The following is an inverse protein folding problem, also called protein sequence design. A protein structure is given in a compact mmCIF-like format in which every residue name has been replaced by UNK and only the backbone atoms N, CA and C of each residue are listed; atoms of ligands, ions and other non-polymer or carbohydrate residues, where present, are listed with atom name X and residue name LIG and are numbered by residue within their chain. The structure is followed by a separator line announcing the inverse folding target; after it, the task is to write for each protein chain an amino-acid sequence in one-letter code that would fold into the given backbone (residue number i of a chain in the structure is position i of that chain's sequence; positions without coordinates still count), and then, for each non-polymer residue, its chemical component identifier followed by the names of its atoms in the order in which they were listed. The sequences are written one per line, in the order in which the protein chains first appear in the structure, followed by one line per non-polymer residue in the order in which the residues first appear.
data_IF_885779988738
#
_entry.id   IF_885779988738
#
_cell.length_a   1.000
_cell.length_b   1.000
_cell.length_c   1.000
_cell.angle_alpha   90.00
_cell.angle_beta   90.00
_cell.angle_gamma   90.00
#
_symmetry.space_group_name_H-M   'P 1'
#
loop_
_entity.id
_entity.type
_entity.pdbx_description
1 polymer ?
#
# COMPACT_ATOMS: atom_id res chain seq x y z
N UNK A 1 27.63 24.84 -16.34
CA UNK A 1 26.64 23.76 -17.29
C UNK A 1 26.10 23.13 -16.90
N UNK A 2 25.15 22.91 -16.74
CA UNK A 2 23.70 21.98 -15.82
C UNK A 2 23.90 20.61 -16.70
N UNK A 3 23.97 19.06 -16.38
CA UNK A 3 24.13 17.96 -16.93
C UNK A 3 22.44 17.45 -16.41
N UNK A 4 21.51 18.26 -15.80
CA UNK A 4 20.41 18.06 -15.60
C UNK A 4 19.51 16.95 -16.80
N UNK A 5 18.63 15.84 -16.44
CA UNK A 5 18.16 15.29 -17.60
C UNK A 5 16.94 14.98 -17.11
N UNK A 6 15.99 14.62 -17.85
CA UNK A 6 14.48 14.04 -17.22
C UNK A 6 14.66 12.53 -17.58
N UNK A 7 14.36 11.78 -16.75
CA UNK A 7 13.70 10.39 -16.71
C UNK A 7 12.72 9.92 -16.49
N UNK A 8 12.37 9.12 -16.29
CA UNK A 8 10.67 8.46 -15.89
C UNK A 8 11.53 7.15 -15.44
N UNK A 9 10.67 6.67 -14.09
CA UNK A 9 11.18 5.90 -13.19
C UNK A 9 9.46 5.49 -12.09
N UNK A 10 9.57 3.77 -11.90
CA UNK A 10 9.05 3.89 -11.31
C UNK A 10 8.13 4.53 -9.79
N UNK A 11 7.17 4.72 -9.59
CA UNK A 11 6.85 5.41 -7.94
C UNK A 11 7.24 4.31 -7.19
N UNK A 12 7.75 5.08 -6.09
CA UNK A 12 7.58 4.20 -4.27
C UNK A 12 6.24 4.11 -4.52
N UNK A 13 5.95 2.68 -4.62
CA UNK A 13 4.40 2.23 -4.39
C UNK A 13 4.53 2.16 -2.77
N UNK A 14 4.24 1.88 -1.86
CA UNK A 14 4.83 1.50 -0.46
C UNK A 14 4.49 3.23 -0.14
N UNK A 15 5.15 4.49 -0.54
CA UNK A 15 4.76 5.39 -0.35
C UNK A 15 3.36 5.93 -1.06
N UNK A 16 3.24 5.47 -2.39
CA UNK A 16 2.14 6.28 -3.06
C UNK A 16 0.92 5.43 -2.52
N UNK A 17 0.73 4.16 -1.50
CA UNK A 17 -0.33 3.77 -1.13
C UNK A 17 -1.01 4.29 0.21
N UNK A 18 0.46 4.59 0.75
CA UNK A 18 0.44 5.49 1.81
C UNK A 18 -0.67 6.83 1.93
N UNK A 19 0.00 7.25 0.75
CA UNK A 19 -0.55 8.63 0.26
C UNK A 19 -2.02 8.88 0.77
N UNK A 20 -2.56 7.77 -0.79
CA UNK A 20 -3.93 7.12 -0.76
C UNK A 20 -4.83 7.04 0.75
N UNK A 21 -4.54 6.26 1.29
CA UNK A 21 -4.94 5.98 2.62
C UNK A 21 -4.51 6.91 3.66
N UNK A 22 -3.76 8.09 4.09
CA UNK A 22 -3.13 8.72 4.93
C UNK A 22 -4.43 9.44 5.89
N UNK A 23 -5.36 10.13 4.69
CA UNK A 23 -6.62 11.01 5.17
C UNK A 23 -7.73 10.06 5.58
N UNK A 24 -7.65 9.14 5.49
CA UNK A 24 -8.78 7.98 6.07
C UNK A 24 -8.31 6.77 6.71
N UNK A 25 -7.35 6.31 6.72
CA UNK A 25 -6.98 5.39 8.11
C UNK A 25 -5.27 5.97 8.39
N UNK A 26 -4.90 4.90 9.58
CA UNK A 26 -3.45 5.55 10.14
C UNK A 26 -2.41 4.03 9.02
N UNK A 27 -1.53 4.56 8.47
CA UNK A 27 -0.84 3.89 7.19
C UNK A 27 0.47 3.91 7.55
N UNK A 28 1.65 2.79 7.27
CA UNK A 28 2.78 2.72 7.90
C UNK A 28 3.10 2.19 6.52
N UNK A 29 5.00 2.18 5.91
CA UNK A 29 5.61 1.49 5.38
C UNK A 29 6.40 1.35 6.08
N UNK A 30 7.39 0.33 5.62
CA UNK A 30 8.30 -0.39 6.67
C UNK A 30 9.45 0.76 6.91
N UNK A 31 10.10 0.14 8.12
CA UNK A 31 9.47 -0.28 9.37
C UNK A 31 8.28 0.07 10.07
N UNK A 32 7.55 -0.69 10.61
CA UNK A 32 6.52 -0.39 11.66
C UNK A 32 7.26 0.24 12.71
N UNK A 33 6.70 1.37 13.16
CA UNK A 33 7.46 1.94 14.66
C UNK A 33 6.87 0.97 15.65
N UNK A 34 8.04 1.10 16.83
CA UNK A 34 7.61 0.24 17.81
C UNK A 34 6.67 0.61 19.15
N UNK A 35 6.21 2.05 18.72
CA UNK A 35 4.77 2.80 19.08
C UNK A 35 3.51 3.02 18.28
N UNK A 36 3.66 1.91 17.09
CA UNK A 36 2.48 2.18 16.34
C UNK A 36 1.22 2.02 17.34
N UNK A 37 0.00 2.80 16.69
CA UNK A 37 -1.06 3.61 16.47
C UNK A 37 -2.00 2.37 16.14
N UNK A 38 -2.53 1.81 16.78
CA UNK A 38 -3.45 0.61 15.94
C UNK A 38 -5.67 1.61 16.27
N UNK A 39 -6.19 0.70 15.23
CA UNK A 39 -5.98 0.02 14.01
C UNK A 39 -5.23 0.57 13.40
N UNK A 40 -4.40 0.08 12.37
CA UNK A 40 -3.17 0.55 11.24
C UNK A 40 -2.57 -0.47 10.18
N UNK A 41 -2.98 0.12 9.19
CA UNK A 41 -2.09 -0.67 8.18
C UNK A 41 -0.53 -0.48 7.75
N UNK A 42 -0.14 -1.68 7.42
CA UNK A 42 1.13 -1.85 7.20
C UNK A 42 1.43 -2.36 5.86
N UNK A 43 1.87 -1.45 5.19
CA UNK A 43 2.12 -1.62 3.71
C UNK A 43 3.84 -1.90 3.17
N UNK A 44 3.91 -3.16 2.19
CA UNK A 44 5.18 -3.98 1.79
C UNK A 44 4.98 -4.09 0.61
N UNK A 45 5.85 -3.50 -0.17
CA UNK A 45 5.77 -4.27 -1.72
C UNK A 45 6.95 -5.49 -1.72
N UNK A 46 5.87 -6.65 -1.97
CA UNK A 46 6.56 -8.22 -1.82
C UNK A 46 7.01 -8.86 -3.38
N UNK A 47 6.68 -8.11 -4.37
CA UNK A 47 6.94 -8.31 -5.76
C UNK A 47 6.64 -6.79 -7.11
N UNK A 48 7.20 -7.22 -8.20
CA UNK A 48 6.61 -6.44 -9.47
C UNK A 48 7.06 -6.56 -10.37
N UNK A 49 6.88 -6.32 -11.57
CA UNK A 49 7.25 -6.03 -12.50
C UNK A 49 6.89 -4.93 -13.67
N UNK A 50 8.23 -4.44 -14.40
CA UNK A 50 7.82 -3.23 -15.16
C UNK A 50 7.19 -4.11 -16.89
N UNK A 51 5.79 -3.51 -17.28
CA UNK A 51 4.93 -4.31 -18.16
C UNK A 51 5.86 -3.41 -19.59
N UNK A 52 5.75 -2.32 -19.19
CA UNK A 52 5.59 -1.43 -21.05
C UNK A 52 6.56 -0.06 -21.16
N UNK A 53 7.09 0.10 -20.08
CA UNK A 53 7.91 1.61 -19.57
C UNK A 53 7.29 2.60 -19.64
N UNK A 54 5.86 2.62 -19.34
CA UNK A 54 4.53 3.58 -19.37
C UNK A 54 3.83 2.88 -18.32
N UNK A 55 3.70 1.71 -17.32
CA UNK A 55 3.28 1.19 -16.08
C UNK A 55 3.70 0.06 -15.45
N UNK A 56 3.94 -0.07 -14.52
CA UNK A 56 3.99 -0.86 -13.40
C UNK A 56 3.01 -1.65 -12.54
N UNK A 57 3.46 -2.86 -12.57
CA UNK A 57 2.21 -3.38 -11.87
C UNK A 57 3.10 -4.23 -10.40
N UNK A 58 2.97 -4.16 -9.44
CA UNK A 58 3.53 -4.10 -8.21
C UNK A 58 2.65 -5.26 -7.27
N UNK A 59 3.33 -5.52 -6.84
CA UNK A 59 2.54 -6.88 -5.55
C UNK A 59 3.18 -6.19 -4.34
N UNK A 60 1.21 -5.65 -3.45
CA UNK A 60 1.92 -5.12 -2.65
C UNK A 60 0.82 -6.15 -1.59
N UNK A 61 1.87 -6.25 0.11
CA UNK A 61 0.60 -6.93 1.20
C UNK A 61 0.60 -5.49 2.25
N UNK A 62 -0.96 -5.80 2.74
CA UNK A 62 -1.70 -4.87 3.34
C UNK A 62 -1.67 -5.84 4.72
N UNK A 63 -1.42 -5.32 5.99
CA UNK A 63 -1.47 -5.85 7.42
C UNK A 63 -2.15 -4.64 8.14
N UNK A 64 -3.25 -5.71 8.15
CA UNK A 64 -4.39 -4.51 9.33
C UNK A 64 -3.77 -5.30 10.53
N UNK A 65 -3.69 -4.48 11.42
CA UNK A 65 -3.60 -4.33 13.49
C UNK A 65 -4.28 -3.57 13.58
N UNK A 66 -5.53 -4.56 14.71
CA UNK A 66 -6.55 -4.05 15.80
C UNK A 66 -6.19 -5.00 17.14
N UNK A 67 -7.06 -4.21 17.93
CA UNK A 67 -6.96 -5.20 19.47
C UNK A 67 -7.91 -5.59 19.60
N UNK A 68 -8.50 -6.32 17.64
CA UNK A 68 -9.49 -7.51 17.93
C UNK A 68 -9.39 -7.60 16.37
N UNK A 69 -10.57 -8.97 15.97
CA UNK A 69 -10.71 -9.22 14.97
C UNK A 69 -11.16 -8.46 13.86
N UNK A 70 -12.07 -8.23 14.56
CA UNK A 70 -13.54 -7.64 13.95
C UNK A 70 -13.17 -6.36 13.04
N UNK A 71 -12.16 -5.80 14.50
CA UNK A 71 -11.63 -4.01 13.87
C UNK A 71 -11.12 -4.03 13.16
N UNK A 72 -9.86 -5.33 12.90
CA UNK A 72 -8.43 -5.43 11.92
C UNK A 72 -9.65 -5.93 10.65
N UNK A 73 -10.55 -6.52 10.68
CA UNK A 73 -10.77 -6.94 9.36
C UNK A 73 -12.02 -5.96 8.57
N UNK A 74 -12.54 -4.90 9.67
CA UNK A 74 -13.03 -3.80 9.30
C UNK A 74 -11.62 -2.77 8.35
N UNK A 75 -10.73 -2.33 9.07
CA UNK A 75 -9.46 -1.84 8.52
C UNK A 75 -9.13 -2.45 7.53
N UNK A 76 -8.75 -3.32 7.28
CA UNK A 76 -8.09 -4.42 5.98
C UNK A 76 -9.28 -3.75 4.70
N UNK A 77 -10.60 -4.17 4.84
CA UNK A 77 -11.89 -3.56 3.84
C UNK A 77 -12.10 -2.50 3.24
N UNK A 78 -11.96 -1.26 4.44
CA UNK A 78 -11.76 -0.03 4.47
C UNK A 78 -10.96 0.49 3.49
N UNK A 79 -9.63 -0.02 3.63
CA UNK A 79 -7.89 0.83 3.14
C UNK A 79 -8.02 0.09 1.55
N UNK A 80 -8.78 -1.24 1.02
CA UNK A 80 -8.98 -2.01 0.31
C UNK A 80 -10.16 -1.36 -0.51
N UNK A 81 -11.30 -0.49 -0.06
CA UNK A 81 -11.60 0.40 -0.96
C UNK A 81 -11.33 1.90 -1.15
N UNK A 82 -10.75 2.40 -0.14
CA UNK A 82 -9.79 3.37 -0.27
C UNK A 82 -8.94 3.32 -1.65
N UNK A 83 -7.89 2.45 -1.74
CA UNK A 83 -7.09 2.27 -2.56
C UNK A 83 -8.03 2.15 -3.80
N UNK A 84 -9.25 0.86 -4.09
CA UNK A 84 -9.90 0.78 -5.64
C UNK A 84 -10.82 2.46 -5.79
N UNK A 85 -11.19 3.23 -4.97
CA UNK A 85 -11.07 4.80 -5.15
C UNK A 85 -10.44 5.38 -5.95
N UNK A 86 -8.98 5.89 -5.13
CA UNK A 86 -8.14 6.12 -5.43
C UNK A 86 -7.65 5.58 -7.11
N UNK A 87 -7.76 4.73 -7.03
CA UNK A 87 -7.85 4.33 -8.80
C UNK A 87 -8.27 5.08 -9.63
N UNK A 88 -9.41 5.51 -9.48
CA UNK A 88 -10.19 6.05 -10.65
C UNK A 88 -9.60 8.12 -10.50
N UNK A 89 -8.82 8.10 -9.45
CA UNK A 89 -8.58 9.26 -9.51
C UNK A 89 -7.27 9.94 -9.91
N UNK A 90 -7.49 10.85 -10.92
CA UNK A 90 -5.91 10.96 -11.43
C UNK A 90 -5.39 12.09 -10.26
N UNK A 91 -5.17 12.35 -9.41
CA UNK A 91 -4.05 12.78 -8.06
C UNK A 91 -3.18 11.70 -7.88
N UNK A 92 -3.37 10.56 -8.17
CA UNK A 92 -2.40 9.48 -7.85
C UNK A 92 -2.14 8.98 -8.96
N UNK A 93 -0.62 7.76 -8.99
CA UNK A 93 -0.19 7.40 -9.88
C UNK A 93 -0.99 5.59 -9.87
N UNK A 94 -1.79 5.29 -8.83
CA UNK A 94 -2.63 4.41 -9.06
C UNK A 94 -3.52 4.11 -9.79
N UNK A 95 -3.50 3.75 -10.82
CA UNK A 95 -4.62 3.56 -11.73
C UNK A 95 -5.42 2.23 -11.96
N UNK A 96 -5.05 0.68 -11.45
CA UNK A 96 -5.91 -0.45 -10.95
C UNK A 96 -5.61 -0.74 -9.17
N UNK A 97 -6.58 -1.65 -9.11
CA UNK A 97 -6.13 -1.90 -8.14
C UNK A 97 -7.19 -3.34 -7.70
N UNK A 98 -6.20 -5.00 -7.45
CA UNK A 98 -6.56 -6.21 -7.84
C UNK A 98 -6.42 -7.15 -6.43
N UNK A 99 -7.30 -7.56 -5.68
CA UNK A 99 -7.36 -8.02 -4.73
C UNK A 99 -6.85 -9.34 -5.53
N UNK A 100 -5.84 -10.33 -4.77
CA UNK A 100 -5.57 -11.40 -5.30
C UNK A 100 -5.78 -12.68 -3.95
N UNK A 101 -5.69 -12.12 -2.79
CA UNK A 101 -5.91 -13.25 -1.75
C UNK A 101 -6.29 -11.90 -0.56
N UNK A 102 -7.35 -12.37 0.20
CA UNK A 102 -7.42 -11.15 1.50
C UNK A 102 -8.16 -12.36 2.30
N UNK A 103 -8.02 -11.37 3.65
CA UNK A 103 -8.96 -12.32 4.98
C UNK A 103 -8.29 -13.06 5.40
N UNK A 104 -7.12 -13.20 5.54
CA UNK A 104 -5.81 -14.13 5.79
C UNK A 104 -5.27 -13.52 7.58
N UNK A 105 -6.31 -14.63 8.36
CA UNK A 105 -6.25 -13.59 9.86
C UNK A 105 -4.95 -14.31 10.63
N UNK A 106 -4.02 -13.09 11.47
CA UNK A 106 -3.53 -14.45 12.34
C UNK A 106 -3.33 -13.27 13.38
N UNK A 107 -2.43 -13.62 14.15
CA UNK A 107 -2.28 -12.45 15.44
C UNK A 107 -0.68 -11.61 15.03
N UNK A 108 0.17 -11.10 15.57
CA UNK A 108 0.73 -9.95 15.38
C UNK A 108 2.06 -10.64 16.06
N UNK A 109 3.13 -11.32 15.13
CA UNK A 109 4.36 -12.52 15.86
C UNK A 109 4.96 -11.29 17.13
N UNK A 110 5.26 -10.14 16.59
CA UNK A 110 5.54 -9.46 18.16
C UNK A 110 4.96 -9.01 19.13
N UNK A 111 3.58 -8.60 19.00
CA UNK A 111 2.57 -8.59 19.95
C UNK A 111 1.17 -9.30 19.93
N UNK A 112 0.87 -10.54 20.69
CA UNK A 112 -0.16 -11.53 20.05
C UNK A 112 -1.58 -10.94 20.74
N UNK A 113 -1.02 -10.00 21.27
CA UNK A 113 -2.84 -9.24 21.90
C UNK A 113 -2.97 -8.68 20.72
N UNK A 114 -2.42 -8.55 19.50
CA UNK A 114 -3.09 -7.80 18.24
C UNK A 114 -3.75 -8.41 17.57
N UNK A 115 -4.77 -8.58 16.85
CA UNK A 115 -5.04 -9.24 15.65
C UNK A 115 -4.96 -8.84 14.23
N UNK A 116 -4.66 -9.43 13.58
CA UNK A 116 -4.11 -9.14 11.97
C UNK A 116 -5.03 -9.57 11.16
N UNK A 117 -5.77 -8.78 9.77
CA UNK A 117 -5.78 -9.58 8.52
C UNK A 117 -4.92 -8.37 7.39
N UNK A 118 -4.71 -9.66 6.55
CA UNK A 118 -4.03 -9.53 5.95
C UNK A 118 -4.31 -9.66 4.35
N UNK A 119 -3.57 -8.68 3.57
CA UNK A 119 -4.40 -8.77 2.05
C UNK A 119 -2.87 -8.87 1.29
N UNK A 120 -3.40 -9.69 0.21
CA UNK A 120 -2.51 -9.29 -1.14
C UNK A 120 -3.24 -8.97 -2.42
N UNK A 121 -2.47 -7.15 -2.55
CA UNK A 121 -3.01 -6.94 -3.92
C UNK A 121 -1.75 -6.91 -4.82
N UNK A 122 -2.82 -6.38 -6.58
CA UNK A 122 -1.86 -6.00 -7.36
C UNK A 122 -2.23 -4.79 -7.37
N UNK A 123 -1.65 -3.69 -7.77
CA UNK A 123 -1.67 -2.46 -8.24
C UNK A 123 -0.40 -1.93 -9.16
N UNK A 124 -1.32 -1.51 -10.23
CA UNK A 124 -0.87 -0.92 -11.44
C UNK A 124 -1.12 0.43 -11.21
N UNK A 125 0.58 1.15 -11.77
CA UNK A 125 0.66 2.60 -11.66
C UNK A 125 1.49 2.89 -12.99
N UNK A 126 1.41 4.33 -12.84
CA UNK A 126 2.01 4.79 -14.09
C UNK A 126 3.20 5.04 -13.69
N UNK A 127 4.41 5.46 -14.69
CA UNK A 127 5.65 6.04 -13.71
C UNK A 127 5.93 7.24 -13.84
N UNK A 128 6.61 7.94 -12.76
CA UNK A 128 6.68 9.18 -12.56
C UNK A 128 8.19 10.33 -13.31
N UNK A 129 8.00 11.41 -13.77
CA UNK A 129 8.98 12.01 -14.25
C UNK A 129 10.08 12.45 -13.20
N UNK A 130 11.12 12.14 -12.97
CA UNK A 130 12.37 13.03 -12.34
C UNK A 130 13.30 13.54 -13.06
N UNK A 131 13.21 15.01 -12.49
CA UNK A 131 14.80 15.52 -13.00
C UNK A 131 15.99 15.60 -12.44
N UNK A 132 16.98 14.78 -12.70
CA UNK A 132 18.24 14.59 -12.07
C UNK A 132 19.34 14.71 -12.63
#
# INVERSE_FOLDING_TARGET
MSNTITIRRSVDIEDEVRLALKDHLTAYCRPLPKDFSTPCILITQVGGSDQSGQIDIFDVTLDARATNAADANETLRNAIGVLRKAAGDQTTAIRHVEVNSSGSWGTDPVRPDLSMYSARIRVVAHLESKQI
#
